data_IF_827704444786
#
_entry.id   IF_827704444786
#
_cell.length_a   1.000
_cell.length_b   1.000
_cell.length_c   1.000
_cell.angle_alpha   90.00
_cell.angle_beta   90.00
_cell.angle_gamma   90.00
#
_symmetry.space_group_name_H-M   'P 1'
#
loop_
_entity.id
_entity.type
_entity.pdbx_description
1 polymer ?
#
# COMPACT_ATOMS: atom_id res chain seq x y z
N UNK A 1 66.10 3.46 -34.10
CA UNK A 1 66.04 1.97 -34.12
C UNK A 1 64.68 1.25 -33.88
N UNK A 2 63.89 1.29 -35.03
CA UNK A 2 63.58 -0.40 -35.68
C UNK A 2 63.75 -1.04 -34.69
N UNK A 3 62.56 -1.74 -34.27
CA UNK A 3 61.82 -2.91 -35.39
C UNK A 3 60.54 -2.76 -35.64
N UNK A 4 59.80 -3.11 -36.72
CA UNK A 4 58.63 -3.50 -37.04
C UNK A 4 58.29 -5.20 -37.54
N UNK A 5 57.58 -5.40 -37.06
CA UNK A 5 57.12 -6.98 -37.61
C UNK A 5 55.90 -6.88 -38.59
N UNK A 6 55.68 -6.96 -39.41
CA UNK A 6 55.08 -6.88 -40.67
C UNK A 6 53.82 -8.57 -40.47
N UNK A 7 53.24 -8.59 -41.30
CA UNK A 7 52.13 -9.89 -41.92
C UNK A 7 51.16 -10.32 -40.72
N UNK A 8 49.80 -10.41 -41.20
CA UNK A 8 48.90 -10.80 -42.46
C UNK A 8 47.41 -11.04 -42.06
N UNK A 9 46.54 -9.85 -41.55
CA UNK A 9 45.65 -10.02 -43.37
C UNK A 9 45.18 -11.11 -43.74
N UNK A 10 43.52 -11.31 -43.32
CA UNK A 10 42.38 -11.92 -44.05
C UNK A 10 41.42 -12.31 -43.26
N UNK A 11 39.72 -12.53 -43.52
CA UNK A 11 39.43 -11.73 -44.66
C UNK A 11 38.04 -11.54 -44.64
N UNK A 12 37.37 -10.48 -44.72
CA UNK A 12 36.40 -10.48 -45.06
C UNK A 12 34.95 -11.44 -45.13
N UNK A 13 33.91 -12.01 -44.32
CA UNK A 13 32.41 -12.42 -44.58
C UNK A 13 31.41 -11.50 -44.34
N UNK A 14 30.85 -10.49 -44.44
CA UNK A 14 29.40 -9.41 -44.42
C UNK A 14 28.63 -10.23 -44.98
N UNK A 15 27.26 -11.15 -44.36
CA UNK A 15 26.21 -11.26 -45.51
C UNK A 15 25.27 -10.61 -44.34
N UNK A 16 23.99 -9.23 -44.87
CA UNK A 16 23.60 -9.01 -44.63
C UNK A 16 21.80 -9.43 -44.73
N UNK A 17 21.34 -9.40 -43.19
CA UNK A 17 19.58 -9.39 -43.68
C UNK A 17 19.29 -9.54 -41.87
N UNK A 18 18.30 -8.54 -41.47
CA UNK A 18 17.92 -8.63 -40.35
C UNK A 18 17.49 -7.22 -39.62
N UNK A 19 16.88 -6.40 -40.33
CA UNK A 19 16.11 -5.60 -39.40
C UNK A 19 15.18 -6.14 -38.70
N UNK A 20 15.05 -6.25 -37.92
CA UNK A 20 13.87 -6.73 -36.73
C UNK A 20 13.61 -5.43 -35.74
N UNK A 21 12.73 -5.11 -35.68
CA UNK A 21 12.59 -4.17 -34.43
C UNK A 21 13.19 -4.47 -33.22
N UNK A 22 13.96 -4.38 -32.75
CA UNK A 22 13.97 -4.05 -30.77
C UNK A 22 12.72 -3.80 -30.06
N UNK A 23 11.61 -5.01 -29.87
CA UNK A 23 10.56 -4.93 -29.23
C UNK A 23 11.06 -3.97 -28.05
N UNK A 24 10.17 -3.29 -27.08
CA UNK A 24 10.56 -2.76 -25.95
C UNK A 24 10.46 -4.02 -24.99
N UNK A 25 11.52 -4.10 -24.57
CA UNK A 25 11.50 -5.19 -23.37
C UNK A 25 10.07 -4.94 -22.50
N UNK A 26 9.13 -5.89 -22.52
CA UNK A 26 8.04 -6.03 -21.53
C UNK A 26 8.39 -6.27 -19.64
N UNK A 27 7.91 -5.48 -19.10
CA UNK A 27 8.32 -5.17 -18.13
C UNK A 27 9.38 -5.64 -16.88
N UNK A 28 10.22 -5.01 -16.72
CA UNK A 28 11.38 -5.36 -15.72
C UNK A 28 10.14 -5.43 -14.68
N UNK A 29 10.24 -6.74 -13.90
CA UNK A 29 9.38 -6.94 -12.61
C UNK A 29 10.14 -5.82 -11.57
N UNK A 30 9.36 -5.32 -10.94
CA UNK A 30 9.62 -3.77 -10.18
C UNK A 30 10.44 -4.93 -8.92
N UNK A 31 11.58 -4.29 -8.62
CA UNK A 31 12.41 -4.93 -8.01
C UNK A 31 12.23 -4.76 -6.54
N UNK A 32 11.64 -5.70 -5.55
CA UNK A 32 11.22 -5.71 -4.17
C UNK A 32 12.27 -4.63 -3.64
N UNK A 33 11.16 -3.13 -3.30
CA UNK A 33 11.82 -2.12 -2.55
C UNK A 33 12.47 -2.71 -1.11
N UNK A 34 13.49 -2.07 -0.58
CA UNK A 34 14.07 -2.23 0.27
C UNK A 34 13.31 -2.33 1.80
N UNK A 35 12.79 -3.03 2.55
CA UNK A 35 12.31 -2.68 3.50
C UNK A 35 12.69 -1.47 4.93
N UNK A 36 12.06 -0.63 4.50
CA UNK A 36 12.42 0.90 5.50
C UNK A 36 12.16 0.63 6.80
N UNK A 37 12.91 1.65 7.59
CA UNK A 37 12.68 1.46 9.04
C UNK A 37 12.32 2.89 9.49
N UNK A 38 11.26 3.41 10.26
CA UNK A 38 11.32 4.53 10.96
C UNK A 38 9.67 5.37 10.69
N UNK A 39 9.45 6.55 10.62
CA UNK A 39 8.35 7.09 10.72
C UNK A 39 7.71 7.34 9.75
N UNK A 40 6.51 6.97 9.06
CA UNK A 40 6.31 7.40 7.55
C UNK A 40 4.58 8.73 7.88
N UNK A 41 4.88 9.64 6.85
CA UNK A 41 4.04 10.67 7.38
C UNK A 41 2.88 10.12 6.65
N UNK A 42 1.71 10.78 7.66
CA UNK A 42 0.43 10.89 6.96
C UNK A 42 0.04 11.87 6.48
N UNK A 43 -0.23 11.61 5.06
CA UNK A 43 -0.98 12.22 4.17
C UNK A 43 -2.44 13.20 4.13
N UNK A 44 -2.89 12.10 4.47
CA UNK A 44 -4.17 12.18 4.62
C UNK A 44 -5.39 12.10 5.54
N UNK A 45 -6.22 11.80 6.18
CA UNK A 45 -6.95 11.24 7.63
C UNK A 45 -7.74 12.04 7.77
N UNK A 46 -8.94 11.10 7.47
CA UNK A 46 -10.26 10.96 8.04
C UNK A 46 -11.22 10.13 9.05
N UNK A 47 -11.44 11.05 9.97
CA UNK A 47 -12.45 9.64 11.36
C UNK A 47 -13.87 10.08 10.61
N UNK A 48 -14.45 9.30 11.43
CA UNK A 48 -15.53 8.54 10.96
C UNK A 48 -16.68 7.76 11.83
N UNK A 49 -18.31 7.56 11.43
CA UNK A 49 -19.12 6.17 11.73
C UNK A 49 -18.74 5.62 10.57
N UNK A 50 -18.75 4.60 10.40
CA UNK A 50 -18.76 3.61 9.76
C UNK A 50 -19.92 2.31 10.17
N UNK A 51 -20.98 1.93 8.67
CA UNK A 51 -21.97 1.64 9.17
C UNK A 51 -21.76 -0.21 9.10
N UNK A 52 -22.57 -0.71 10.01
CA UNK A 52 -21.87 -2.09 10.30
C UNK A 52 -22.68 -3.16 9.22
N UNK A 53 -23.74 -2.69 8.83
CA UNK A 53 -24.34 -3.21 7.62
C UNK A 53 -23.54 -3.58 6.44
N UNK A 54 -22.56 -3.11 6.42
CA UNK A 54 -21.46 -2.25 5.25
C UNK A 54 -19.80 -3.23 5.56
N UNK A 55 -19.63 -3.90 6.60
CA UNK A 55 -18.56 -4.38 6.84
C UNK A 55 -17.67 -5.32 5.37
N UNK A 56 -19.05 -5.62 5.09
CA UNK A 56 -18.44 -6.81 3.38
C UNK A 56 -17.84 -6.07 2.72
N UNK A 57 -17.83 -4.14 2.32
CA UNK A 57 -17.01 -4.09 1.82
C UNK A 57 -15.63 -3.89 1.76
N UNK A 58 -14.72 -3.95 3.77
CA UNK A 58 -14.13 -4.18 3.83
C UNK A 58 -13.51 -5.23 3.05
N UNK A 59 -11.79 -4.84 2.86
CA UNK A 59 -11.26 -6.22 2.37
C UNK A 59 -11.49 -7.47 3.61
N UNK A 60 -12.22 -8.74 2.44
CA UNK A 60 -12.46 -9.73 3.09
C UNK A 60 -11.71 -10.06 3.99
N UNK A 61 -10.73 -10.47 4.02
CA UNK A 61 -9.57 -11.56 4.49
C UNK A 61 -9.42 -10.53 6.13
N UNK A 62 -9.74 -9.01 6.26
CA UNK A 62 -9.75 -8.14 7.61
C UNK A 62 -10.84 -7.53 8.38
N UNK A 63 -12.07 -8.27 7.53
CA UNK A 63 -13.27 -7.51 8.30
C UNK A 63 -14.18 -7.85 10.01
N UNK A 64 -12.79 -8.67 10.51
CA UNK A 64 -12.71 -8.46 11.76
C UNK A 64 -11.86 -8.18 12.47
N UNK A 65 -10.73 -7.61 11.62
CA UNK A 65 -9.62 -7.14 12.01
C UNK A 65 -9.70 -5.66 12.60
N UNK A 66 -9.31 -5.30 13.65
CA UNK A 66 -9.40 -3.78 13.94
C UNK A 66 -8.32 -2.53 13.24
N UNK A 67 -7.58 -3.15 12.94
CA UNK A 67 -6.69 -2.52 11.82
C UNK A 67 -6.52 -3.51 10.94
N UNK A 68 -6.06 -2.48 9.44
CA UNK A 68 -6.27 -3.16 8.28
C UNK A 68 -5.26 -2.11 7.16
N UNK A 69 -5.71 -2.83 6.20
CA UNK A 69 -5.25 -2.32 5.19
C UNK A 69 -6.44 -1.84 3.73
N UNK A 70 -5.92 -1.31 2.81
CA UNK A 70 -6.80 -1.33 1.48
C UNK A 70 -5.63 -0.44 0.37
N UNK A 71 -5.32 -1.60 -0.26
CA UNK A 71 -4.18 -1.45 -1.94
C UNK A 71 -4.48 -1.24 -3.23
N UNK A 72 -6.08 -1.65 -3.51
CA UNK A 72 -6.92 -1.48 -4.91
C UNK A 72 -7.73 -0.27 -3.97
N UNK A 73 -7.89 0.27 -5.68
CA UNK A 73 -8.88 1.19 -6.09
C UNK A 73 -10.51 1.35 -5.93
N UNK A 74 -10.82 0.18 -6.48
CA UNK A 74 -12.02 0.05 -6.52
C UNK A 74 -12.70 -0.33 -5.22
N UNK A 75 -11.71 -1.19 -4.40
CA UNK A 75 -12.22 -1.45 -3.01
C UNK A 75 -12.35 -0.04 -2.16
N UNK A 76 -11.22 0.23 -2.17
CA UNK A 76 -11.19 1.75 -1.48
C UNK A 76 -12.59 2.43 -2.02
N UNK A 77 -12.97 2.91 -3.32
CA UNK A 77 -14.63 3.62 -3.41
C UNK A 77 -15.51 2.77 -3.25
N UNK A 78 -15.59 1.75 -2.77
CA UNK A 78 -16.95 0.67 -2.41
C UNK A 78 -16.40 1.21 -0.66
N UNK A 79 -15.71 1.43 -0.04
CA UNK A 79 -15.50 1.59 1.32
C UNK A 79 -15.74 3.08 1.46
N UNK A 80 -15.40 3.85 0.61
CA UNK A 80 -15.73 5.48 0.85
C UNK A 80 -17.13 5.96 1.14
N UNK A 81 -18.09 4.93 -0.26
CA UNK A 81 -19.01 5.85 -0.75
C UNK A 81 -19.88 4.82 0.96
N UNK A 82 -19.81 4.14 1.49
CA UNK A 82 -20.40 3.94 3.00
C UNK A 82 -19.85 4.71 4.08
N UNK A 83 -18.85 5.13 4.56
CA UNK A 83 -18.23 5.72 5.24
C UNK A 83 -18.24 7.62 4.83
N UNK A 84 -18.43 7.96 3.69
CA UNK A 84 -18.49 9.15 3.54
C UNK A 84 -19.95 9.44 2.41
N UNK A 85 -20.82 8.51 3.06
CA UNK A 85 -21.99 8.83 1.41
C UNK A 85 -22.02 10.01 1.31
N UNK A 86 -22.06 10.16 -0.14
CA UNK A 86 -22.79 11.69 -1.33
C UNK A 86 -21.02 12.52 -1.21
N UNK A 87 -19.82 12.07 -0.81
CA UNK A 87 -18.82 13.06 -0.99
C UNK A 87 -17.82 12.46 -2.12
N UNK A 88 -17.19 13.45 -2.48
CA UNK A 88 -16.37 12.74 -3.53
C UNK A 88 -15.36 12.04 -3.36
N UNK A 89 -15.09 10.87 -3.92
CA UNK A 89 -13.99 10.11 -3.72
C UNK A 89 -12.85 10.68 -3.82
N UNK A 90 -12.03 10.31 -2.77
CA UNK A 90 -10.26 10.92 -3.22
C UNK A 90 -9.96 10.39 -4.01
N UNK A 91 -9.04 11.06 -4.79
CA UNK A 91 -8.11 10.34 -5.67
C UNK A 91 -6.87 9.96 -5.46
N UNK A 92 -6.33 8.65 -5.10
CA UNK A 92 -5.14 8.44 -4.56
C UNK A 92 -4.75 7.43 -5.46
N UNK A 93 -3.38 7.14 -5.30
CA UNK A 93 -2.27 6.77 -6.36
C UNK A 93 -1.85 5.74 -5.39
N UNK A 94 -2.66 4.30 -6.00
CA UNK A 94 -2.09 2.93 -5.05
C UNK A 94 -1.03 1.97 -5.62
N UNK A 95 -0.30 3.02 -6.26
CA UNK A 95 1.01 2.45 -6.91
C UNK A 95 1.64 2.96 -5.75
N UNK A 96 1.57 4.17 -5.74
CA UNK A 96 2.40 4.86 -4.14
C UNK A 96 2.38 4.88 -3.29
N UNK A 97 0.51 4.49 -2.56
CA UNK A 97 0.16 5.06 -1.45
C UNK A 97 0.01 3.73 -1.28
N UNK A 98 -0.60 3.53 0.27
CA UNK A 98 -1.12 3.03 0.97
C UNK A 98 -3.06 3.25 1.62
N UNK A 99 -3.64 2.80 1.89
CA UNK A 99 -4.67 3.49 2.87
C UNK A 99 -4.99 2.70 3.97
N UNK A 100 -4.08 2.71 5.33
CA UNK A 100 -4.56 2.12 6.52
C UNK A 100 -5.79 2.75 7.23
N UNK A 101 -6.90 1.40 7.93
CA UNK A 101 -7.65 1.62 8.52
C UNK A 101 -7.76 0.68 10.21
N UNK A 102 -8.09 1.95 10.76
CA UNK A 102 -8.54 1.54 12.36
C UNK A 102 -9.80 1.53 13.04
N UNK A 103 -9.99 1.01 13.28
CA UNK A 103 -11.78 0.92 14.44
C UNK A 103 -11.93 -0.20 15.79
N UNK A 104 -12.38 0.16 16.22
CA UNK A 104 -12.90 -0.79 17.76
C UNK A 104 -13.83 -1.60 17.17
N UNK A 105 -13.66 -3.19 17.72
CA UNK A 105 -14.37 -3.99 17.46
C UNK A 105 -15.38 -4.80 18.67
N UNK A 106 -14.86 -3.55 19.41
CA UNK A 106 -15.33 -4.58 20.82
C UNK A 106 -16.64 -3.02 21.24
N UNK A 107 -16.22 -1.82 21.47
CA UNK A 107 -16.87 -0.78 21.91
C UNK A 107 -16.71 0.23 21.00
N UNK A 108 -18.20 1.27 21.11
CA UNK A 108 -18.07 2.40 19.94
C UNK A 108 -17.05 3.45 20.99
N UNK A 109 -16.31 3.29 20.39
CA UNK A 109 -14.89 4.62 20.87
C UNK A 109 -14.56 5.84 19.54
N UNK A 110 -15.00 6.25 19.44
CA UNK A 110 -13.71 7.52 18.39
C UNK A 110 -12.67 6.96 18.51
N UNK A 111 -12.08 6.67 17.33
CA UNK A 111 -10.72 6.60 17.34
C UNK A 111 -9.73 7.41 16.21
N UNK A 112 -8.84 7.30 16.18
CA UNK A 112 -7.98 8.00 15.49
C UNK A 112 -6.53 7.86 15.13
N UNK A 113 -6.23 7.64 13.76
CA UNK A 113 -4.71 7.16 13.68
C UNK A 113 -3.84 8.48 13.90
N UNK A 114 -2.69 8.05 15.34
CA UNK A 114 -2.08 9.79 14.95
C UNK A 114 -0.64 9.72 14.53
N UNK A 115 -0.15 8.35 14.34
CA UNK A 115 1.46 8.06 13.98
C UNK A 115 1.31 6.29 13.30
N UNK A 116 1.89 6.60 12.42
CA UNK A 116 2.82 4.94 11.93
C UNK A 116 3.96 4.72 11.54
N UNK A 117 4.90 3.88 12.43
CA UNK A 117 5.97 3.52 12.07
C UNK A 117 6.31 2.11 11.66
N UNK A 118 7.72 2.18 10.92
CA UNK A 118 7.83 0.81 9.69
C UNK A 118 9.07 0.36 10.82
N UNK A 119 9.35 -0.91 10.96
CA UNK A 119 10.12 -1.46 11.66
C UNK A 119 10.32 -2.61 10.67
N UNK A 120 11.81 -2.49 9.66
CA UNK A 120 12.26 -3.97 9.04
C UNK A 120 10.88 -3.78 7.70
N UNK A 121 9.86 -2.96 7.16
CA UNK A 121 8.79 -2.85 6.55
C UNK A 121 7.58 -3.30 6.88
N UNK A 122 7.72 -3.32 8.01
CA UNK A 122 6.12 -3.66 9.18
C UNK A 122 5.94 -2.98 9.79
N UNK A 123 4.89 -2.19 9.14
CA UNK A 123 3.67 -1.00 9.75
C UNK A 123 3.12 -1.24 10.30
N UNK A 124 3.91 -0.54 11.42
CA UNK A 124 2.89 -0.15 12.99
C UNK A 124 1.67 0.79 13.22
N UNK A 125 0.44 0.71 13.29
CA UNK A 125 -0.56 1.85 13.55
C UNK A 125 -0.31 2.52 14.92
N UNK A 126 -0.41 3.43 15.27
CA UNK A 126 -0.61 4.32 16.47
C UNK A 126 -1.58 4.69 16.60
N UNK A 127 -2.84 4.41 17.22
CA UNK A 127 -3.97 4.98 16.82
C UNK A 127 -4.40 4.88 18.50
N UNK A 128 -5.44 6.19 18.77
CA UNK A 128 -5.92 7.04 20.17
C UNK A 128 -7.71 6.61 19.92
N UNK A 129 -7.84 6.36 21.09
CA UNK A 129 -9.63 6.22 21.22
C UNK A 129 -10.10 6.76 22.20
N UNK A 130 -11.24 7.43 22.26
CA UNK A 130 -12.00 7.60 23.49
C UNK A 130 -12.19 6.92 24.34
N UNK A 131 -12.47 6.49 25.55
CA UNK A 131 -13.14 5.50 26.39
C UNK A 131 -14.69 5.79 26.96
N UNK A 132 -15.21 5.41 26.08
CA UNK A 132 -16.33 6.17 26.04
C UNK A 132 -17.29 4.17 26.61
N UNK A 133 -16.80 3.25 26.17
CA UNK A 133 -17.52 2.07 26.46
C UNK A 133 -19.14 2.15 26.34
N UNK A 134 -19.47 2.49 25.00
CA UNK A 134 -20.58 2.45 24.68
C UNK A 134 -20.94 0.43 23.38
N UNK A 135 -21.89 0.50 23.67
CA UNK A 135 -21.73 -0.89 23.09
C UNK A 135 -22.33 -0.73 21.17
N UNK A 136 -21.44 -1.20 20.65
CA UNK A 136 -21.66 -1.00 19.12
C UNK A 136 -23.09 -1.51 18.66
N UNK A 137 -23.84 -0.62 18.11
CA UNK A 137 -25.28 -1.22 17.52
C UNK A 137 -25.24 -1.01 16.03
N UNK A 138 -25.46 0.35 14.94
CA UNK A 138 -25.31 0.13 13.69
C UNK A 138 -24.38 0.62 13.14
N UNK A 139 -23.25 1.03 14.02
CA UNK A 139 -22.49 2.10 13.36
C UNK A 139 -21.03 1.57 14.53
N UNK A 140 -19.91 1.55 14.16
CA UNK A 140 -18.30 1.84 14.71
C UNK A 140 -17.51 2.99 14.21
N UNK A 141 -16.89 3.74 14.88
CA UNK A 141 -15.91 4.41 14.82
C UNK A 141 -14.79 3.94 13.74
N UNK A 142 -14.40 4.01 12.57
CA UNK A 142 -13.30 4.46 11.93
C UNK A 142 -12.50 5.67 11.40
N UNK A 143 -10.85 5.14 11.50
CA UNK A 143 -9.91 6.03 10.62
C UNK A 143 -9.52 5.68 9.70
N UNK A 144 -9.68 6.19 8.75
CA UNK A 144 -8.25 6.11 7.22
C UNK A 144 -7.77 7.12 7.56
N UNK A 145 -6.31 6.72 6.88
CA UNK A 145 -5.21 7.02 6.25
C UNK A 145 -4.61 7.12 5.35
N UNK A 146 -4.03 7.92 4.37
CA UNK A 146 -3.28 7.54 3.24
C UNK A 146 -1.77 7.93 4.02
N UNK A 147 -0.65 7.00 3.74
CA UNK A 147 0.37 6.80 3.30
C UNK A 147 1.26 6.48 2.62
N UNK A 148 2.52 6.67 2.33
CA UNK A 148 3.16 6.17 1.24
C UNK A 148 3.50 5.00 1.42
N UNK A 149 3.49 3.89 0.33
CA UNK A 149 3.88 2.47 0.32
C UNK A 149 4.91 1.89 0.11
N UNK A 150 5.82 2.69 -0.77
CA UNK A 150 7.41 2.56 -0.42
C UNK A 150 8.56 1.65 1.00
N UNK A 151 8.26 0.49 0.27
CA UNK A 151 9.11 0.06 1.73
C UNK A 151 8.78 -0.89 2.29
N UNK A 152 6.98 -0.68 2.41
CA UNK A 152 6.68 -1.53 3.39
C UNK A 152 6.25 -3.02 2.67
N UNK A 153 6.03 -4.14 3.34
CA UNK A 153 5.75 -5.39 3.22
C UNK A 153 4.92 -5.49 3.67
N UNK A 154 4.56 -5.17 5.57
CA UNK A 154 3.47 -5.77 6.03
C UNK A 154 2.96 -4.82 6.84
N UNK A 155 1.99 -5.48 7.76
CA UNK A 155 0.85 -4.75 8.69
C UNK A 155 0.91 -5.49 9.85
N UNK A 156 1.21 -4.60 10.99
CA UNK A 156 1.41 -5.75 12.00
C UNK A 156 -0.54 -5.14 12.73
N UNK A 157 -0.96 -6.22 13.15
CA UNK A 157 -1.94 -6.45 13.39
C UNK A 157 -2.47 -7.13 15.07
N UNK A 158 -1.84 -6.31 15.95
CA UNK A 158 -1.91 -7.24 17.28
C UNK A 158 -0.65 -8.22 17.82
N UNK A 159 -0.48 -9.37 17.39
CA UNK A 159 0.65 -10.53 17.45
C UNK A 159 0.76 -10.65 16.14
N UNK A 160 0.11 -10.66 14.84
CA UNK A 160 0.14 -11.34 13.39
C UNK A 160 0.99 -9.92 12.97
N UNK A 161 1.59 -10.14 11.76
CA UNK A 161 2.04 -9.83 10.72
C UNK A 161 1.08 -9.99 9.74
N UNK A 162 0.57 -8.97 8.92
CA UNK A 162 -0.62 -9.47 7.32
C UNK A 162 0.58 -8.65 6.51
N UNK A 163 0.65 -9.51 5.27
CA UNK A 163 1.67 -9.05 4.51
C UNK A 163 0.90 -8.43 3.81
N UNK A 164 1.35 -7.07 2.73
CA UNK A 164 0.68 -6.14 2.40
C UNK A 164 0.94 -6.86 0.76
N UNK A 165 -0.19 -6.99 -0.15
CA UNK A 165 -0.86 -7.16 -1.10
C UNK A 165 -1.12 -6.22 -2.53
#
# INVERSE_FOLDING_TARGET
MRRISFMEVALLMALMAGCGHPGKPAGEPAQPSPPMTGDTAILQSWPGDYPMDRLERLPADQREQGIGYISDRDIFASVWTAFKPGERVPDIDFVNHLVLFARNTQFYNRISIGKVMVKEGVAEVLAMETKSALPIEDTVAMSLVVIARYGIIGLRTGATVMPIK
#
